data_IF_954146545618
#
_entry.id   IF_954146545618
#
_cell.length_a   1.000
_cell.length_b   1.000
_cell.length_c   1.000
_cell.angle_alpha   90.00
_cell.angle_beta   90.00
_cell.angle_gamma   90.00
#
_symmetry.space_group_name_H-M   'P 1'
#
loop_
_entity.id
_entity.type
_entity.pdbx_description
1 polymer ?
#
# COMPACT_ATOMS: atom_id res chain seq x y z
N UNK A 1 0.43 -14.94 6.74
CA UNK A 1 0.57 -13.30 7.23
C UNK A 1 -0.70 -12.51 5.89
N UNK A 2 -1.46 -11.60 6.16
CA UNK A 2 -1.78 -10.99 5.64
C UNK A 2 -0.99 -9.87 5.00
N UNK A 3 -1.44 -9.99 3.49
CA UNK A 3 -0.30 -9.10 2.66
C UNK A 3 -0.98 -7.61 2.63
N UNK A 4 -0.57 -6.85 3.60
CA UNK A 4 -1.67 -5.59 3.61
C UNK A 4 -1.63 -4.92 2.19
N UNK A 5 -0.56 -4.79 1.56
CA UNK A 5 -0.31 -4.05 0.39
C UNK A 5 -1.29 -4.88 -1.04
N UNK A 6 -1.63 -6.34 -0.95
CA UNK A 6 -2.87 -6.83 -1.70
C UNK A 6 -4.46 -6.29 -1.08
N UNK A 7 -4.59 -5.99 -0.54
CA UNK A 7 -6.09 -5.58 0.61
C UNK A 7 -5.77 -3.78 -0.16
N UNK A 8 -5.01 -3.44 0.16
CA UNK A 8 -4.75 -1.82 -0.13
C UNK A 8 -4.52 -1.35 -1.35
N UNK A 9 -3.89 -2.05 -2.54
CA UNK A 9 -3.37 -1.55 -3.53
C UNK A 9 -4.25 -2.25 -4.38
N UNK A 10 -4.49 -1.73 -5.62
CA UNK A 10 -5.06 -2.22 -7.07
C UNK A 10 -3.72 -3.18 -7.53
N UNK A 11 -4.16 -4.39 -7.66
CA UNK A 11 -2.64 -5.01 -8.35
C UNK A 11 -2.85 -5.48 -9.56
N UNK A 12 -1.88 -5.23 -10.62
CA UNK A 12 -2.43 -5.59 -12.20
C UNK A 12 -0.61 -6.72 -12.05
N UNK A 13 -1.02 -7.57 -12.68
CA UNK A 13 -0.25 -8.84 -13.46
C UNK A 13 -0.16 -8.72 -14.51
N UNK A 14 1.00 -7.77 -15.36
CA UNK A 14 1.51 -7.95 -16.51
C UNK A 14 2.61 -8.47 -16.93
N UNK A 15 3.02 -9.05 -17.72
CA UNK A 15 4.10 -9.30 -19.04
C UNK A 15 4.73 -8.07 -19.85
N UNK A 16 3.88 -7.10 -19.78
CA UNK A 16 4.37 -5.53 -20.31
C UNK A 16 5.53 -4.78 -19.23
N UNK A 17 6.39 -4.13 -20.03
CA UNK A 17 7.21 -3.45 -18.59
C UNK A 17 6.52 -1.95 -18.44
N UNK A 18 5.44 -1.69 -19.34
CA UNK A 18 4.41 -0.49 -19.11
C UNK A 18 2.91 -0.62 -18.78
N UNK A 19 2.96 -0.19 -17.65
CA UNK A 19 1.33 -0.37 -17.46
C UNK A 19 0.68 1.25 -17.82
N UNK A 20 -0.25 1.17 -18.83
CA UNK A 20 -1.13 2.51 -19.43
C UNK A 20 -2.80 2.68 -18.44
N UNK A 21 -3.06 3.99 -17.93
CA UNK A 21 -3.85 3.81 -17.23
C UNK A 21 -4.92 5.05 -18.08
N UNK A 22 -5.34 5.01 -19.10
CA UNK A 22 -6.24 6.34 -19.67
C UNK A 22 -7.25 6.19 -18.98
N UNK A 23 -7.49 7.73 -19.00
CA UNK A 23 -8.68 7.93 -18.14
C UNK A 23 -8.95 9.43 -18.99
N UNK A 24 -10.62 9.75 -19.37
CA UNK A 24 -11.22 10.77 -19.93
C UNK A 24 -11.60 11.90 -18.81
N UNK A 25 -11.05 13.19 -19.07
CA UNK A 25 -11.19 14.63 -18.85
C UNK A 25 -12.85 14.39 -18.53
N UNK A 26 -12.96 15.25 -17.61
CA UNK A 26 -14.50 15.56 -16.85
C UNK A 26 -15.38 15.85 -17.65
N UNK A 27 -16.40 15.40 -18.05
CA UNK A 27 -17.43 16.32 -18.57
C UNK A 27 -17.79 17.51 -18.27
N UNK A 28 -17.70 18.44 -18.83
CA UNK A 28 -18.18 19.91 -18.64
C UNK A 28 -19.80 20.07 -18.60
N UNK A 29 -20.59 20.67 -18.08
CA UNK A 29 -21.76 20.84 -18.13
C UNK A 29 -21.82 22.27 -18.17
N UNK A 30 -22.28 22.70 -19.97
CA UNK A 30 -22.84 24.27 -19.76
C UNK A 30 -24.30 24.11 -19.61
N UNK A 31 -24.59 25.21 -19.13
CA UNK A 31 -25.74 25.92 -18.92
C UNK A 31 -26.49 26.19 -19.95
N UNK A 32 -27.71 25.87 -20.53
CA UNK A 32 -28.35 26.02 -22.14
C UNK A 32 -29.41 27.28 -21.73
N UNK A 33 -29.76 27.88 -22.78
CA UNK A 33 -31.02 29.12 -22.50
C UNK A 33 -31.91 28.08 -24.02
N UNK A 34 -33.39 28.52 -23.43
CA UNK A 34 -34.05 27.96 -24.32
C UNK A 34 -34.18 28.25 -25.22
N UNK A 35 -34.02 28.18 -26.79
CA UNK A 35 -33.81 28.43 -28.16
C UNK A 35 -32.16 29.26 -28.70
N UNK A 36 -31.30 29.13 -27.99
CA UNK A 36 -29.81 29.10 -27.79
C UNK A 36 -29.33 27.83 -27.77
N UNK A 37 -28.35 27.80 -28.65
CA UNK A 37 -27.56 26.13 -28.76
C UNK A 37 -26.56 25.96 -27.72
N UNK A 38 -26.33 24.73 -27.50
CA UNK A 38 -25.51 24.65 -25.83
C UNK A 38 -23.44 24.01 -26.94
N UNK A 39 -22.38 24.60 -26.42
CA UNK A 39 -21.35 24.39 -26.40
C UNK A 39 -21.01 23.23 -26.15
N UNK A 40 -20.76 22.53 -26.97
CA UNK A 40 -20.24 20.31 -26.77
C UNK A 40 -18.45 21.27 -26.86
N UNK A 41 -17.63 20.25 -25.41
CA UNK A 41 -16.58 19.91 -25.02
C UNK A 41 -16.47 18.94 -25.56
N UNK A 42 -15.37 18.88 -26.32
CA UNK A 42 -14.34 17.23 -27.23
C UNK A 42 -13.90 16.56 -26.12
N UNK A 43 -13.97 15.52 -25.88
CA UNK A 43 -13.64 14.36 -24.81
C UNK A 43 -12.31 14.27 -25.07
N UNK A 44 -11.10 14.62 -24.17
CA UNK A 44 -9.74 14.84 -23.98
C UNK A 44 -9.62 12.83 -23.58
N UNK A 45 -9.00 12.55 -23.92
CA UNK A 45 -8.09 11.11 -23.17
C UNK A 45 -7.05 11.67 -22.64
N UNK A 46 -6.65 10.86 -21.57
CA UNK A 46 -5.10 11.10 -20.95
C UNK A 46 -4.86 10.21 -20.68
N UNK A 47 -4.10 9.85 -20.79
CA UNK A 47 -2.64 8.35 -20.78
C UNK A 47 -1.76 8.67 -19.66
N UNK A 48 -1.86 8.40 -18.54
CA UNK A 48 -0.71 8.22 -17.38
C UNK A 48 -0.22 6.94 -17.37
N UNK A 49 0.78 6.92 -17.21
CA UNK A 49 2.14 5.78 -17.32
C UNK A 49 2.67 5.60 -15.92
N UNK A 50 3.25 4.00 -16.42
CA UNK A 50 4.77 3.78 -15.12
C UNK A 50 5.03 2.30 -15.86
N UNK A 51 6.22 2.86 -16.15
CA UNK A 51 7.28 1.67 -16.07
C UNK A 51 7.86 1.15 -15.04
N UNK A 52 7.78 -0.20 -15.09
CA UNK A 52 7.83 -1.57 -13.99
C UNK A 52 9.45 -1.21 -14.02
N UNK A 53 10.54 -0.88 -12.88
CA UNK A 53 11.61 -0.70 -13.35
C UNK A 53 12.69 -0.80 -11.82
N UNK A 54 11.68 -1.41 -10.85
CA UNK A 54 11.91 -1.54 -9.87
C UNK A 54 11.91 -3.32 -9.21
N UNK A 55 12.90 -3.64 -9.00
CA UNK A 55 12.73 -5.33 -8.68
C UNK A 55 13.18 -5.31 -6.80
N UNK A 56 12.87 -5.87 -6.65
CA UNK A 56 13.09 -6.92 -5.30
C UNK A 56 13.94 -8.39 -5.57
N UNK A 57 15.07 -8.69 -4.70
CA UNK A 57 15.66 -10.08 -4.50
C UNK A 57 15.54 -10.78 -3.20
N UNK A 58 15.36 -11.91 -3.20
CA UNK A 58 15.46 -12.70 -1.86
C UNK A 58 16.36 -14.01 -1.90
N UNK A 59 17.75 -13.98 -1.81
CA UNK A 59 18.64 -15.04 -2.30
C UNK A 59 18.93 -15.55 -0.82
N UNK A 60 19.28 -17.38 -0.73
CA UNK A 60 19.71 -17.89 0.09
C UNK A 60 20.15 -19.16 -0.39
N UNK A 61 21.60 -19.62 -0.01
CA UNK A 61 22.54 -20.38 0.02
C UNK A 61 22.53 -21.57 0.80
N UNK A 62 22.48 -22.73 0.30
CA UNK A 62 22.73 -23.72 1.49
C UNK A 62 24.18 -24.74 0.64
N UNK A 63 24.93 -24.95 1.84
CA UNK A 63 26.75 -25.45 1.73
C UNK A 63 25.88 -26.69 0.99
N UNK A 64 26.93 -27.46 0.06
CA UNK A 64 26.70 -28.85 -0.06
C UNK A 64 26.73 -30.12 0.78
N UNK A 65 27.68 -29.51 2.20
CA UNK A 65 28.06 -30.45 3.33
C UNK A 65 26.60 -30.57 3.83
N UNK A 66 26.00 -29.06 4.00
CA UNK A 66 24.90 -29.05 4.70
C UNK A 66 23.22 -29.78 3.94
N UNK A 67 23.71 -29.80 2.49
CA UNK A 67 22.59 -30.28 1.67
C UNK A 67 22.43 -31.95 2.42
N UNK A 68 23.45 -32.68 2.29
CA UNK A 68 23.62 -34.02 2.69
C UNK A 68 22.96 -34.72 4.12
N UNK A 69 22.79 -33.29 4.74
CA UNK A 69 22.28 -33.53 5.89
C UNK A 69 20.44 -32.89 5.91
N UNK A 70 20.16 -31.93 5.20
CA UNK A 70 18.77 -31.88 5.52
C UNK A 70 18.19 -32.59 4.95
N UNK A 71 16.59 -32.10 5.43
CA UNK A 71 15.38 -33.24 4.80
C UNK A 71 14.21 -32.33 4.29
N UNK A 72 13.34 -32.68 3.15
CA UNK A 72 12.82 -32.14 2.33
C UNK A 72 12.19 -31.07 2.94
N UNK A 73 11.66 -30.71 4.13
CA UNK A 73 10.99 -30.05 5.28
C UNK A 73 11.52 -28.72 5.21
N UNK A 74 13.10 -28.65 5.11
CA UNK A 74 13.67 -27.48 5.37
C UNK A 74 13.45 -26.43 4.30
N UNK A 75 13.83 -27.42 3.29
CA UNK A 75 13.34 -26.58 1.98
C UNK A 75 12.00 -25.87 1.58
N UNK A 76 11.07 -26.03 2.08
CA UNK A 76 9.60 -25.56 2.11
C UNK A 76 9.66 -24.60 3.53
N UNK A 77 10.08 -24.55 4.45
CA UNK A 77 10.58 -23.59 5.32
C UNK A 77 11.31 -22.41 5.05
N UNK A 78 12.55 -22.91 4.31
CA UNK A 78 13.43 -22.26 3.95
C UNK A 78 12.40 -21.29 2.22
N UNK A 79 11.80 -21.84 1.48
CA UNK A 79 10.78 -20.97 0.86
C UNK A 79 9.83 -19.92 1.06
N UNK A 80 8.95 -20.40 2.12
CA UNK A 80 7.70 -19.77 2.95
C UNK A 80 8.71 -18.54 3.53
N UNK A 81 10.33 -18.64 3.70
CA UNK A 81 11.05 -17.52 4.57
C UNK A 81 11.16 -16.72 3.70
N UNK A 82 11.72 -17.23 2.48
CA UNK A 82 11.71 -16.07 1.37
C UNK A 82 10.53 -15.01 1.03
N UNK A 83 9.69 -16.14 1.00
CA UNK A 83 7.97 -15.57 0.50
C UNK A 83 7.86 -14.33 1.66
N UNK A 84 7.93 -14.80 2.53
CA UNK A 84 7.56 -13.67 3.76
C UNK A 84 8.42 -12.42 3.23
N UNK A 85 9.50 -12.56 3.50
CA UNK A 85 10.80 -11.59 3.56
C UNK A 85 10.46 -10.75 2.47
N UNK A 86 10.05 -11.52 0.78
CA UNK A 86 10.13 -10.65 -0.12
C UNK A 86 8.44 -9.55 0.17
N UNK A 87 7.52 -10.67 0.69
CA UNK A 87 6.15 -9.53 0.85
C UNK A 87 6.25 -8.43 1.56
N UNK A 88 7.21 -8.29 3.03
CA UNK A 88 7.34 -7.50 4.05
C UNK A 88 8.64 -6.24 2.81
N UNK A 89 9.27 -6.54 1.90
CA UNK A 89 9.97 -5.67 1.27
C UNK A 89 9.24 -4.87 0.50
N UNK A 90 8.00 -5.39 0.07
CA UNK A 90 7.11 -4.89 -1.33
C UNK A 90 6.14 -4.04 -0.26
N UNK A 91 5.52 -4.75 0.84
CA UNK A 91 4.69 -3.86 1.82
C UNK A 91 6.05 -2.73 2.22
N UNK A 92 7.40 -2.40 2.29
CA UNK A 92 8.04 -1.31 2.81
C UNK A 92 8.25 -0.49 1.45
N UNK A 93 7.92 -0.65 0.38
CA UNK A 93 8.16 -0.24 -0.91
C UNK A 93 7.01 0.68 -1.25
N UNK A 94 5.72 0.19 -1.11
CA UNK A 94 4.13 0.42 -0.75
C UNK A 94 4.63 1.49 -0.01
N UNK A 95 4.66 1.77 1.62
CA UNK A 95 4.40 2.87 2.43
C UNK A 95 6.11 3.88 2.52
N UNK A 96 7.10 3.38 1.61
CA UNK A 96 7.70 4.33 0.97
C UNK A 96 7.28 5.15 -0.18
N UNK A 97 6.51 4.72 -1.19
CA UNK A 97 6.10 5.65 -2.21
C UNK A 97 4.91 6.94 -1.40
N UNK A 98 4.93 7.04 -0.13
CA UNK A 98 4.28 8.42 0.84
C UNK A 98 5.00 9.82 -0.42
N UNK A 99 5.98 9.79 -0.76
CA UNK A 99 5.97 11.04 -1.62
C UNK A 99 5.30 11.71 -3.14
N UNK A 100 4.51 10.41 -3.54
CA UNK A 100 3.32 10.69 -4.54
C UNK A 100 2.00 11.01 -3.89
N UNK A 101 1.54 11.12 -2.75
CA UNK A 101 0.85 11.28 -2.34
C UNK A 101 -0.06 13.27 -1.93
N UNK A 102 -0.53 13.03 -1.23
CA UNK A 102 -1.75 14.19 -0.80
C UNK A 102 -1.28 14.84 0.84
N UNK A 103 -0.13 15.24 0.97
CA UNK A 103 0.15 15.88 2.54
C UNK A 103 -0.72 16.08 3.30
N UNK A 104 -1.28 15.42 4.58
CA UNK A 104 -2.23 15.79 5.36
C UNK A 104 -1.82 16.16 6.58
N UNK A 105 -1.57 17.20 6.95
CA UNK A 105 -0.89 17.51 8.25
C UNK A 105 -1.75 18.16 9.01
N UNK A 106 -1.49 18.57 10.39
CA UNK A 106 -2.23 19.24 11.46
C UNK A 106 -3.49 20.42 11.43
N UNK A 107 -2.91 21.39 9.76
CA UNK A 107 -3.66 22.48 9.68
C UNK A 107 -5.23 21.68 8.88
N UNK A 108 -5.03 20.30 8.34
CA UNK A 108 -6.18 19.51 7.60
C UNK A 108 -6.83 18.97 9.09
N UNK A 109 -6.80 18.82 9.80
CA UNK A 109 -7.67 18.94 10.96
C UNK A 109 -8.37 19.87 11.92
N UNK A 110 -7.79 21.23 11.66
CA UNK A 110 -8.09 22.48 12.09
C UNK A 110 -6.88 23.23 13.40
N UNK A 111 -6.21 22.83 13.50
CA UNK A 111 -4.61 23.08 14.11
C UNK A 111 -3.94 23.73 13.29
N UNK A 112 -3.01 24.40 13.81
CA UNK A 112 -1.76 25.19 13.31
C UNK A 112 -1.02 23.98 12.54
N UNK A 113 -0.17 24.62 10.84
CA UNK A 113 0.66 23.62 10.18
C UNK A 113 1.81 22.83 11.09
N UNK A 114 2.01 21.53 10.71
CA UNK A 114 2.96 21.07 10.75
C UNK A 114 2.73 19.33 11.25
N UNK A 115 3.19 19.19 11.65
CA UNK A 115 2.75 17.41 12.01
C UNK A 115 2.32 17.43 13.20
N UNK A 116 1.42 16.14 13.26
CA UNK A 116 0.28 15.52 14.17
C UNK A 116 0.64 14.60 14.97
N UNK A 117 0.50 15.49 16.40
CA UNK A 117 1.07 14.52 17.41
C UNK A 117 -0.41 13.59 17.75
N UNK A 118 -0.72 12.85 17.17
CA UNK A 118 -1.56 11.87 17.44
C UNK A 118 -1.66 10.94 18.64
N UNK A 119 -3.21 11.46 19.23
CA UNK A 119 -3.22 11.27 20.72
C UNK A 119 -4.71 10.40 20.53
N UNK A 120 -5.20 9.96 21.74
CA UNK A 120 -6.54 9.60 22.13
C UNK A 120 -7.75 10.61 21.69
N UNK A 121 -7.66 11.95 21.92
CA UNK A 121 -8.31 13.37 21.77
C UNK A 121 -8.42 13.66 20.13
N UNK A 122 -7.54 13.36 19.46
CA UNK A 122 -7.73 13.55 18.31
C UNK A 122 -7.56 12.97 16.84
N UNK A 123 -7.78 10.91 17.49
CA UNK A 123 -7.98 10.09 16.27
C UNK A 123 -9.10 10.13 15.54
N UNK A 124 -10.22 10.48 16.36
CA UNK A 124 -11.65 11.17 15.37
C UNK A 124 -11.69 11.79 14.48
N UNK A 125 -10.81 13.56 14.68
CA UNK A 125 -10.38 14.53 13.76
C UNK A 125 -9.73 13.84 12.47
N UNK A 126 -8.60 13.24 12.88
CA UNK A 126 -8.09 12.62 11.41
C UNK A 126 -8.50 12.14 10.66
N UNK A 127 -9.26 10.82 11.30
CA UNK A 127 -10.55 9.84 10.49
C UNK A 127 -11.51 10.61 9.72
N UNK A 128 -12.29 12.12 10.17
CA UNK A 128 -13.05 12.38 9.69
C UNK A 128 -12.66 13.73 8.84
N UNK A 129 -11.38 14.40 9.24
CA UNK A 129 -10.69 15.25 8.32
C UNK A 129 -10.21 14.97 7.26
N UNK A 130 -9.39 13.40 7.00
CA UNK A 130 -9.35 12.96 6.15
C UNK A 130 -10.63 12.13 5.13
N UNK A 131 -11.94 11.95 5.69
CA UNK A 131 -12.76 11.74 5.11
C UNK A 131 -13.69 12.89 4.04
N UNK A 132 -13.50 13.82 5.08
CA UNK A 132 -13.64 15.37 4.55
C UNK A 132 -12.92 15.49 3.11
N UNK A 133 -11.34 15.28 3.66
CA UNK A 133 -10.73 15.59 2.15
C UNK A 133 -11.05 15.21 0.54
N UNK A 134 -11.26 13.30 0.77
CA UNK A 134 -11.92 13.00 -0.39
C UNK A 134 -12.77 13.38 -0.71
N UNK A 135 -13.70 13.92 0.24
CA UNK A 135 -14.96 14.09 -0.05
C UNK A 135 -15.03 15.70 -1.25
N UNK A 136 -13.97 16.86 -0.55
CA UNK A 136 -14.05 17.57 -1.44
C UNK A 136 -13.12 17.45 -2.38
N UNK A 137 -12.67 16.72 -2.91
CA UNK A 137 -11.64 16.05 -3.91
C UNK A 137 -12.52 15.16 -4.58
N UNK A 138 -13.62 15.46 -4.37
CA UNK A 138 -15.07 14.07 -5.27
C UNK A 138 -15.06 13.00 -5.16
N UNK A 139 -14.10 12.88 -4.26
CA UNK A 139 -13.75 10.83 -4.51
C UNK A 139 -15.08 10.13 -3.58
N UNK A 140 -16.21 10.81 -3.40
CA UNK A 140 -17.29 10.03 -2.43
C UNK A 140 -17.62 8.99 -3.74
N UNK A 141 -17.80 8.45 -4.45
CA UNK A 141 -17.73 7.45 -5.46
C UNK A 141 -17.39 6.64 -5.02
N UNK A 142 -15.65 7.04 -5.32
CA UNK A 142 -14.63 5.74 -5.68
C UNK A 142 -14.62 5.64 -3.59
N UNK A 143 -15.10 5.98 -2.59
CA UNK A 143 -15.03 5.65 -1.31
C UNK A 143 -15.79 4.77 -0.88
N UNK A 144 -17.22 4.80 -1.35
CA UNK A 144 -18.17 4.48 -1.36
C UNK A 144 -18.22 2.75 -2.04
N UNK A 145 -17.95 2.76 -2.90
CA UNK A 145 -17.57 1.73 -3.66
C UNK A 145 -16.12 1.07 -3.45
N UNK A 146 -15.21 1.53 -2.84
CA UNK A 146 -13.46 0.55 -2.18
C UNK A 146 -13.41 0.82 -1.03
N UNK A 147 -14.10 1.53 -0.39
CA UNK A 147 -13.54 2.09 1.12
C UNK A 147 -12.21 2.81 1.48
N UNK A 148 -12.07 3.18 2.65
CA UNK A 148 -10.67 4.41 2.94
C UNK A 148 -10.31 3.23 4.22
N UNK A 149 -8.94 3.35 4.09
CA UNK A 149 -8.17 2.86 5.16
C UNK A 149 -7.34 3.94 5.56
N UNK A 150 -6.50 3.17 6.85
CA UNK A 150 -5.61 4.09 7.35
C UNK A 150 -4.41 2.71 7.67
N UNK A 151 -3.18 3.21 7.01
CA UNK A 151 -2.21 2.13 7.75
C UNK A 151 -1.50 2.91 8.92
N UNK A 152 -1.75 2.64 10.01
CA UNK A 152 -0.90 3.09 11.33
C UNK A 152 0.32 2.87 11.99
N UNK A 153 1.20 3.71 11.74
CA UNK A 153 2.14 3.01 12.81
C UNK A 153 2.17 2.45 14.39
N UNK A 154 2.52 1.67 14.55
CA UNK A 154 2.35 0.05 15.69
C UNK A 154 2.38 0.86 17.06
N UNK A 155 2.93 2.29 17.43
CA UNK A 155 2.31 2.89 18.94
C UNK A 155 1.13 3.65 18.16
N UNK A 156 1.10 4.48 17.58
CA UNK A 156 -0.26 4.96 16.88
C UNK A 156 -1.24 4.19 16.77
N UNK A 157 -1.15 3.08 16.07
CA UNK A 157 -2.35 1.93 16.21
C UNK A 157 -2.42 1.47 17.88
N UNK A 158 -1.79 1.39 19.24
CA UNK A 158 -2.22 1.33 20.18
C UNK A 158 -3.55 2.58 20.83
N UNK A 159 -2.63 3.81 19.92
CA UNK A 159 -3.81 4.65 20.72
C UNK A 159 -5.05 4.92 20.11
N UNK A 160 -5.12 4.59 18.96
CA UNK A 160 -6.39 4.27 17.94
C UNK A 160 -7.23 2.82 18.63
N UNK A 161 -6.93 2.06 19.37
CA UNK A 161 -7.83 0.67 19.92
C UNK A 161 -8.02 1.08 21.32
N UNK A 162 -7.23 2.05 22.02
CA UNK A 162 -7.74 2.20 23.47
C UNK A 162 -9.15 3.45 22.83
N UNK A 163 -8.91 4.31 21.95
CA UNK A 163 -9.77 5.31 21.85
C UNK A 163 -11.39 4.33 21.72
N UNK A 164 -10.85 3.58 21.06
CA UNK A 164 -12.52 2.77 20.12
C UNK A 164 -12.85 2.05 21.54
N UNK A 165 -11.93 1.59 22.08
CA UNK A 165 -12.30 0.60 23.01
C UNK A 165 -13.21 1.53 24.34
N UNK A 166 -12.44 2.80 24.42
CA UNK A 166 -12.93 4.01 25.51
C UNK A 166 -14.76 4.43 24.99
N UNK A 167 -15.15 4.80 23.85
CA UNK A 167 -15.94 4.92 23.61
C UNK A 167 -17.29 3.96 23.33
N UNK A 168 -17.05 2.88 24.02
CA UNK A 168 -18.40 2.06 24.17
C UNK A 168 -18.91 1.17 22.89
N UNK A 169 -17.67 0.98 21.96
CA UNK A 169 -18.52 0.78 20.45
C UNK A 169 -18.71 -1.32 20.56
N UNK A 170 -19.40 -1.97 20.01
CA UNK A 170 -19.98 -2.88 19.65
C UNK A 170 -18.67 -3.79 19.43
N UNK A 171 -17.97 -2.95 18.71
CA UNK A 171 -16.38 -3.59 17.96
C UNK A 171 -15.37 -3.39 19.10
N UNK A 172 -15.27 -2.93 20.35
CA UNK A 172 -14.45 -2.88 21.64
C UNK A 172 -14.74 -4.36 22.27
N UNK A 173 -16.17 -4.80 22.18
CA UNK A 173 -16.52 -6.41 22.90
C UNK A 173 -15.64 -6.99 21.54
N UNK A 174 -15.94 -7.35 20.67
CA UNK A 174 -15.05 -8.03 19.70
C UNK A 174 -13.18 -7.98 20.13
N UNK A 175 -12.85 -6.99 19.90
CA UNK A 175 -11.61 -6.69 20.23
C UNK A 175 -10.98 -7.15 21.43
N UNK A 176 -11.90 -6.99 22.50
CA UNK A 176 -11.35 -7.64 24.01
C UNK A 176 -11.86 -9.37 23.90
N UNK A 177 -12.34 -9.64 23.07
CA UNK A 177 -12.57 -11.00 23.13
C UNK A 177 -11.75 -11.85 22.52
N UNK A 178 -11.62 -11.67 21.60
CA UNK A 178 -11.09 -12.23 20.16
C UNK A 178 -9.46 -11.77 20.14
N UNK A 179 -8.74 -11.06 20.57
CA UNK A 179 -7.66 -9.99 20.40
C UNK A 179 -8.19 -8.82 18.91
N UNK A 180 -6.82 -8.61 18.82
CA UNK A 180 -7.26 -6.90 17.09
C UNK A 180 -6.84 -7.80 16.13
N UNK A 181 -8.05 -8.02 15.58
CA UNK A 181 -7.58 -8.23 13.52
C UNK A 181 -7.38 -7.08 13.23
N UNK A 182 -6.47 -7.21 12.21
CA UNK A 182 -5.69 -6.10 11.56
C UNK A 182 -6.72 -6.15 10.58
N UNK A 183 -7.01 -4.89 9.92
CA UNK A 183 -8.16 -4.34 9.18
C UNK A 183 -9.80 -3.73 10.13
N UNK A 184 -9.79 -3.70 11.37
CA UNK A 184 -10.79 -3.68 12.17
C UNK A 184 -11.44 -2.18 11.48
N UNK A 185 -12.53 -1.86 11.52
CA UNK A 185 -13.24 -0.83 11.00
C UNK A 185 -13.83 -0.12 12.05
N UNK A 186 -13.49 0.80 12.00
CA UNK A 186 -14.05 2.42 12.82
C UNK A 186 -14.40 3.49 11.73
N UNK A 187 -15.60 4.45 12.32
CA UNK A 187 -15.41 5.68 11.50
C UNK A 187 -15.72 5.18 10.10
N UNK A 188 -16.43 4.06 9.45
CA UNK A 188 -16.58 3.55 7.94
C UNK A 188 -15.02 3.28 7.64
N UNK A 189 -13.64 3.94 8.10
CA UNK A 189 -12.46 3.37 7.74
C UNK A 189 -12.01 2.38 8.35
N UNK A 190 -10.80 1.29 7.40
CA UNK A 190 -10.68 0.17 7.56
C UNK A 190 -9.08 0.58 8.32
N UNK A 191 -8.66 0.03 9.56
CA UNK A 191 -7.37 0.40 10.29
C UNK A 191 -6.45 -0.86 10.38
N UNK A 192 -5.61 -0.70 9.96
CA UNK A 192 -4.35 -1.58 10.04
C UNK A 192 -3.05 -1.30 10.57
N UNK A 193 -2.03 -1.65 10.68
CA UNK A 193 -1.11 -1.61 11.58
C UNK A 193 0.31 -2.31 10.80
N UNK A 194 1.71 -1.23 10.28
CA UNK A 194 2.61 -1.86 9.98
C UNK A 194 3.80 -0.93 11.21
N UNK A 195 4.82 -2.16 11.41
CA UNK A 195 6.33 -1.08 12.28
C UNK A 195 6.48 -0.90 10.25
N UNK A 196 6.70 -0.57 9.63
CA UNK A 196 7.64 -0.72 8.23
C UNK A 196 7.11 0.72 7.28
N UNK A 197 6.80 1.65 8.24
CA UNK A 197 6.52 3.23 8.03
C UNK A 197 7.87 3.82 7.87
N UNK A 198 8.02 4.58 7.29
CA UNK A 198 9.11 5.57 7.20
C UNK A 198 8.67 6.67 8.36
N UNK A 199 9.65 7.40 8.93
CA UNK A 199 9.79 7.96 10.27
C UNK A 199 8.75 9.03 9.60
N UNK A 200 8.04 9.78 10.79
CA UNK A 200 7.12 10.55 10.67
C UNK A 200 6.19 10.68 9.50
N UNK A 201 5.92 9.73 9.01
CA UNK A 201 4.68 8.83 7.93
C UNK A 201 3.87 7.64 8.33
N UNK A 202 2.54 8.31 7.79
CA UNK A 202 1.58 7.04 7.87
C UNK A 202 0.80 6.76 6.46
N UNK A 203 0.23 6.02 6.34
CA UNK A 203 -0.39 5.42 5.06
C UNK A 203 -1.95 6.18 5.24
N UNK A 204 -2.90 6.73 4.29
CA UNK A 204 -4.16 6.91 4.35
C UNK A 204 -4.93 7.02 2.90
N UNK A 205 -5.88 6.42 2.56
CA UNK A 205 -7.23 7.61 1.75
C UNK A 205 -7.61 6.15 1.03
N UNK A 206 -8.30 5.94 0.11
CA UNK A 206 -8.96 4.97 -1.01
C UNK A 206 -8.62 3.82 -1.23
N UNK A 207 -8.85 2.82 -0.85
CA UNK A 207 -8.23 0.94 -0.87
C UNK A 207 -8.23 1.25 -2.87
N UNK A 208 -7.20 0.68 -3.41
CA UNK A 208 -7.28 0.49 -4.75
C UNK A 208 -6.66 1.85 -5.50
N UNK A 209 -6.82 3.02 -4.84
CA UNK A 209 -6.03 4.61 -5.89
C UNK A 209 -4.88 4.05 -6.05
N UNK A 210 -4.14 3.66 -4.88
CA UNK A 210 -2.71 3.25 -5.17
C UNK A 210 -2.43 1.78 -6.15
N UNK A 211 -1.53 2.12 -7.47
CA UNK A 211 -1.69 0.89 -8.21
C UNK A 211 -0.49 0.28 -8.03
N UNK A 212 -0.33 -1.10 -8.28
CA UNK A 212 0.99 -1.43 -8.25
C UNK A 212 1.15 -2.32 -9.79
N UNK A 213 2.06 -2.61 -10.76
CA UNK A 213 2.32 -3.49 -11.52
C UNK A 213 3.28 -4.22 -11.06
N UNK A 214 3.16 -5.55 -11.64
CA UNK A 214 4.05 -6.43 -10.95
C UNK A 214 4.17 -7.69 -12.60
N UNK A 215 5.42 -7.67 -12.22
CA UNK A 215 5.81 -8.36 -13.49
C UNK A 215 5.37 -10.01 -13.34
N UNK A 216 4.34 -10.21 -13.91
CA UNK A 216 3.84 -12.07 -14.06
C UNK A 216 4.58 -13.28 -13.77
N UNK A 217 5.78 -13.07 -15.04
CA UNK A 217 6.75 -13.96 -15.23
C UNK A 217 7.64 -14.16 -13.93
N UNK A 218 7.68 -13.20 -13.20
CA UNK A 218 8.72 -13.12 -11.68
C UNK A 218 8.19 -13.69 -10.51
N UNK A 219 6.69 -12.92 -10.58
CA UNK A 219 6.29 -13.17 -9.36
C UNK A 219 6.28 -14.23 -8.67
N UNK A 220 6.30 -15.12 -7.57
CA UNK A 220 5.97 -16.52 -7.07
C UNK A 220 6.87 -17.19 -7.42
N UNK A 221 7.90 -17.15 -8.74
CA UNK A 221 8.66 -18.25 -9.26
C UNK A 221 10.20 -18.23 -8.17
N UNK A 222 10.25 -19.09 -7.96
CA UNK A 222 11.86 -19.94 -7.20
C UNK A 222 12.55 -19.76 -8.40
N UNK A 223 13.76 -19.79 -8.44
CA UNK A 223 15.01 -20.33 -9.36
C UNK A 223 16.39 -21.06 -8.35
N UNK A 224 16.37 -22.19 -8.60
CA UNK A 224 17.44 -22.90 -7.88
C UNK A 224 18.98 -22.51 -9.07
N UNK A 225 20.00 -22.38 -8.14
CA UNK A 225 21.32 -21.77 -8.78
C UNK A 225 21.97 -23.08 -8.00
N UNK A 226 22.81 -23.50 -9.26
CA UNK A 226 23.81 -24.52 -8.69
C UNK A 226 25.10 -23.95 -9.04
N UNK A 227 25.77 -24.31 -7.99
CA UNK A 227 27.14 -23.75 -7.77
C UNK A 227 27.36 -22.08 -7.51
N UNK A 228 26.42 -20.98 -7.18
CA UNK A 228 26.46 -19.67 -7.22
C UNK A 228 27.67 -19.14 -6.96
N UNK A 229 27.71 -17.66 -7.75
CA UNK A 229 28.90 -17.27 -7.58
C UNK A 229 28.68 -16.22 -6.08
N UNK A 230 29.40 -16.25 -5.28
CA UNK A 230 29.98 -15.00 -4.71
C UNK A 230 30.11 -13.74 -5.68
N UNK A 231 29.17 -12.52 -5.09
CA UNK A 231 29.16 -11.52 -5.50
C UNK A 231 30.14 -10.75 -5.24
N UNK A 232 30.98 -10.71 -4.49
CA UNK A 232 32.07 -10.00 -3.73
C UNK A 232 33.08 -10.49 -4.24
N UNK A 233 33.41 -11.85 -3.78
CA UNK A 233 34.65 -12.18 -4.27
C UNK A 233 35.12 -13.01 -5.63
N UNK A 234 33.97 -13.19 -6.49
CA UNK A 234 34.31 -13.81 -7.64
C UNK A 234 34.06 -15.10 -7.73
N UNK A 235 33.92 -15.54 -6.41
CA UNK A 235 34.50 -17.41 -6.23
C UNK A 235 33.13 -17.85 -6.49
N UNK A 236 33.44 -19.22 -6.69
CA UNK A 236 32.24 -20.12 -6.95
C UNK A 236 31.87 -20.99 -5.55
N UNK A 237 30.65 -20.74 -4.92
CA UNK A 237 30.28 -21.27 -3.76
C UNK A 237 29.82 -22.74 -4.27
N UNK A 238 30.34 -23.53 -3.26
CA UNK A 238 29.93 -25.02 -3.22
C UNK A 238 28.68 -25.33 -2.84
N UNK A 239 27.62 -25.74 -3.73
CA UNK A 239 26.23 -25.77 -3.25
C UNK A 239 25.29 -25.56 -3.81
N UNK A 240 23.65 -25.30 -3.40
CA UNK A 240 22.98 -24.55 -4.31
C UNK A 240 22.55 -23.19 -3.58
N UNK A 241 22.30 -22.40 -4.77
CA UNK A 241 21.38 -21.09 -4.34
C UNK A 241 20.06 -21.63 -4.62
N UNK A 242 19.41 -20.69 -3.80
CA UNK A 242 17.66 -20.83 -4.11
C UNK A 242 17.16 -19.08 -4.36
N UNK A 243 16.61 -18.14 -5.53
CA UNK A 243 16.48 -17.14 -5.28
C UNK A 243 15.33 -16.84 -5.52
N UNK A 244 14.71 -16.04 -5.14
CA UNK A 244 12.77 -15.55 -5.54
C UNK A 244 13.00 -14.11 -5.88
N UNK A 245 12.67 -13.47 -7.07
CA UNK A 245 12.35 -12.16 -7.47
C UNK A 245 10.88 -11.85 -7.89
N UNK A 246 11.17 -10.46 -7.75
CA UNK A 246 9.25 -9.55 -8.01
C UNK A 246 9.93 -8.21 -8.40
N UNK A 247 9.44 -8.40 -9.82
CA UNK A 247 9.87 -6.85 -10.60
C UNK A 247 8.53 -6.25 -10.66
N UNK A 248 8.14 -5.14 -9.64
CA UNK A 248 7.09 -4.16 -9.57
C UNK A 248 7.28 -3.11 -9.88
N UNK A 249 6.21 -2.19 -9.47
CA UNK A 249 6.26 -0.41 -9.40
C UNK A 249 5.38 -0.13 -9.00
N UNK A 250 5.02 0.69 -7.84
CA UNK A 250 4.07 1.74 -7.53
C UNK A 250 3.62 2.95 -7.66
N UNK A 251 2.72 3.04 -8.23
CA UNK A 251 2.66 4.31 -8.85
C UNK A 251 0.33 4.66 -8.40
N UNK A 252 0.73 6.18 -7.92
CA UNK A 252 -0.10 7.00 -7.85
C UNK A 252 -0.73 7.59 -8.69
N UNK A 253 -1.47 6.96 -9.74
CA UNK A 253 -2.33 7.96 -10.67
C UNK A 253 -2.22 9.30 -10.68
N UNK A 254 -2.41 10.12 -11.90
CA UNK A 254 -2.96 11.30 -11.46
C UNK A 254 -3.88 11.85 -10.52
N UNK A 255 -5.28 11.27 -11.25
CA UNK A 255 -6.66 11.00 -11.03
C UNK A 255 -7.33 9.97 -9.71
N UNK A 256 -6.12 9.68 -9.08
CA UNK A 256 -6.26 9.06 -7.66
C UNK A 256 -5.39 9.54 -6.81
N UNK A 257 -4.07 10.45 -6.93
CA UNK A 257 -3.83 11.10 -5.81
C UNK A 257 -4.37 12.09 -4.98
N UNK A 258 -5.31 12.55 -5.51
CA UNK A 258 -6.21 13.72 -4.50
C UNK A 258 -6.57 12.49 -3.49
N UNK A 259 -6.99 11.56 -3.34
CA UNK A 259 -7.70 10.46 -2.64
C UNK A 259 -6.93 9.69 -1.74
N UNK A 260 -5.27 10.57 -2.40
CA UNK A 260 -4.56 9.10 -1.15
C UNK A 260 -3.46 9.96 -0.10
N UNK A 261 -3.44 9.74 0.76
CA UNK A 261 -2.67 10.88 1.88
C UNK A 261 -1.51 10.33 2.48
N UNK A 262 -0.52 10.75 2.65
CA UNK A 262 0.48 11.21 3.34
C UNK A 262 0.21 11.85 4.63
N UNK A 263 0.09 11.40 5.87
CA UNK A 263 -0.46 11.77 7.09
C UNK A 263 0.83 12.29 7.69
N UNK A 264 1.18 13.27 7.74
CA UNK A 264 2.20 13.46 8.92
C UNK A 264 2.51 13.48 9.74
N UNK A 265 3.20 12.36 10.62
CA UNK A 265 2.97 12.26 11.91
C UNK A 265 4.43 12.70 13.30
N UNK A 266 4.25 13.32 14.17
CA UNK A 266 5.42 13.90 14.80
C UNK A 266 6.22 12.33 15.62
#
# INVERSE_FOLDING_TARGET
ENNKWKEVCKVIYTNANTLHNPYLTDATVATGTRGTGYTSVAVATTDDTVVISDFKISAMHIDRADLAQKTFSDWMEIADNMAIKLNEAIETAMLASHAQFTDFDNASIGGAAGNINVSESNIDDIITGMQREIREANGDAVMERDGAFIIWRAADFEKVQKYAAAQGFSTADDVLKNGIKQGFRYLGVEHYSSNKHTAGHVFGGVKKALTVGIVKSTYGLMTEIMNPFDVVSGAQISGVGLESRVDYKFKAFANMVPVLFDILVA
#
